data_IF_255875103969
#
_entry.id   IF_255875103969
#
_cell.length_a   1.000
_cell.length_b   1.000
_cell.length_c   1.000
_cell.angle_alpha   90.00
_cell.angle_beta   90.00
_cell.angle_gamma   90.00
#
_symmetry.space_group_name_H-M   'P 1'
#
loop_
_entity.id
_entity.type
_entity.pdbx_description
1 polymer ?
#
# COMPACT_ATOMS: atom_id res chain seq x y z
N UNK A 1 3.60 -2.88 4.70
CA UNK A 1 3.54 -3.67 3.83
C UNK A 1 2.50 -3.21 2.51
N UNK A 2 2.51 -3.86 1.65
CA UNK A 2 1.86 -2.77 0.63
C UNK A 2 0.33 -3.66 0.03
N UNK A 3 -0.73 -3.71 0.03
CA UNK A 3 -1.92 -4.35 -0.55
C UNK A 3 -2.29 -3.84 -2.27
N UNK A 4 -3.15 -4.17 -3.09
CA UNK A 4 -3.57 -3.86 -4.36
C UNK A 4 -4.86 -3.73 -4.36
N UNK A 5 -5.56 -2.88 -4.81
CA UNK A 5 -6.97 -3.25 -4.92
C UNK A 5 -7.74 -2.17 -6.36
N UNK A 6 -8.86 -3.01 -6.67
CA UNK A 6 -9.43 -2.31 -7.77
C UNK A 6 -10.99 -1.49 -6.59
N UNK A 7 -11.51 -1.91 -5.72
CA UNK A 7 -12.17 -0.96 -4.46
C UNK A 7 -11.87 0.15 -4.25
N UNK A 8 -12.28 1.29 -3.83
CA UNK A 8 -11.87 2.19 -3.59
C UNK A 8 -11.67 2.07 -1.81
N UNK A 9 -10.64 1.97 -1.12
CA UNK A 9 -10.60 1.71 -0.06
C UNK A 9 -11.46 2.67 1.04
N UNK A 10 -12.01 4.03 0.83
CA UNK A 10 -12.97 4.64 1.75
C UNK A 10 -14.33 4.41 1.26
N UNK A 11 -14.61 3.33 0.90
CA UNK A 11 -16.05 3.58 0.01
C UNK A 11 -17.09 2.33 0.43
N UNK A 12 -18.19 2.61 1.05
CA UNK A 12 -18.93 1.32 1.85
C UNK A 12 -18.85 1.11 3.14
N UNK A 13 -18.71 -0.38 3.30
CA UNK A 13 -17.94 -0.42 4.25
C UNK A 13 -16.50 -0.86 4.22
N UNK A 14 -15.73 -0.51 3.27
CA UNK A 14 -14.05 -0.76 3.45
C UNK A 14 -13.65 0.55 4.23
N UNK A 15 -12.43 -0.15 5.01
CA UNK A 15 -11.59 -0.04 5.77
C UNK A 15 -11.58 1.52 6.24
N UNK A 16 -11.73 2.44 5.73
CA UNK A 16 -11.39 4.32 6.40
C UNK A 16 -13.05 4.73 6.43
N UNK A 17 -13.95 4.46 5.92
CA UNK A 17 -15.37 4.70 5.65
C UNK A 17 -16.37 4.31 6.72
N UNK A 18 -15.47 3.52 7.45
CA UNK A 18 -16.98 2.55 8.71
C UNK A 18 -15.98 2.62 10.17
N UNK A 19 -14.84 3.52 9.93
CA UNK A 19 -13.77 3.75 11.33
C UNK A 19 -13.11 2.18 11.64
N UNK A 20 -13.36 1.11 10.35
CA UNK A 20 -12.95 -0.28 10.83
C UNK A 20 -11.72 -0.12 9.91
N UNK A 21 -10.26 0.41 9.97
CA UNK A 21 -9.91 0.67 8.98
C UNK A 21 -8.45 -0.85 9.25
N UNK A 22 -8.93 -1.56 8.97
CA UNK A 22 -8.30 -3.21 8.49
C UNK A 22 -8.25 -3.79 7.20
N UNK A 23 -7.07 -4.24 6.39
CA UNK A 23 -7.20 -4.94 5.73
C UNK A 23 -8.45 -6.19 5.42
N UNK A 24 -8.84 -6.81 6.11
CA UNK A 24 -9.82 -7.73 6.28
C UNK A 24 -11.15 -6.94 5.09
N UNK A 25 -10.91 -5.60 5.40
CA UNK A 25 -12.27 -4.75 4.98
C UNK A 25 -11.53 -4.72 3.46
N UNK A 26 -10.62 -4.61 3.01
CA UNK A 26 -10.03 -4.51 1.60
C UNK A 26 -10.61 -5.57 0.75
N UNK A 27 -10.74 -5.36 -0.57
CA UNK A 27 -10.89 -7.12 -1.51
C UNK A 27 -9.48 -6.44 -2.53
N UNK A 28 -8.65 -7.46 -1.77
CA UNK A 28 -7.18 -7.64 -2.87
C UNK A 28 -7.04 -8.12 -3.81
N UNK A 29 -6.57 -7.79 -4.91
CA UNK A 29 -6.01 -8.81 -5.79
C UNK A 29 -5.25 -10.24 -5.91
N UNK A 30 -5.87 -10.91 -7.12
CA UNK A 30 -4.50 -11.49 -6.59
C UNK A 30 -3.15 -11.04 -7.35
N UNK A 31 -1.87 -11.81 -6.33
CA UNK A 31 -0.50 -11.46 -6.35
C UNK A 31 0.21 -12.41 -7.12
N UNK A 32 -0.39 -13.44 -8.30
CA UNK A 32 0.22 -14.37 -8.77
C UNK A 32 1.29 -13.41 -10.07
N UNK A 33 2.36 -13.89 -10.43
CA UNK A 33 3.57 -12.90 -10.73
C UNK A 33 4.10 -12.12 -10.37
N UNK A 34 3.26 -11.52 -9.40
CA UNK A 34 3.74 -10.39 -8.72
C UNK A 34 5.32 -10.23 -7.76
N UNK A 35 5.86 -9.99 -7.47
CA UNK A 35 7.02 -9.92 -7.18
C UNK A 35 6.80 -9.10 -5.49
N UNK A 36 7.49 -9.17 -4.58
CA UNK A 36 7.82 -8.96 -2.90
C UNK A 36 6.92 -7.25 -2.97
N UNK A 37 6.20 -7.66 -1.80
CA UNK A 37 5.05 -6.06 -1.61
C UNK A 37 5.43 -5.82 -0.10
N UNK A 38 6.81 -6.01 0.78
CA UNK A 38 7.38 -5.64 1.90
C UNK A 38 8.04 -4.58 1.18
N UNK A 39 7.93 -3.05 1.89
CA UNK A 39 8.32 -2.17 1.93
C UNK A 39 9.80 -2.38 2.65
N UNK A 40 10.91 -1.04 2.32
CA UNK A 40 12.38 -1.99 2.59
C UNK A 40 12.97 -0.72 3.53
N UNK A 41 13.81 -0.57 4.47
CA UNK A 41 14.36 0.31 5.02
C UNK A 41 13.34 1.23 5.63
N UNK A 42 12.38 0.50 6.47
CA UNK A 42 10.84 1.25 6.86
C UNK A 42 11.80 2.04 8.25
N UNK A 43 11.44 3.54 8.66
CA UNK A 43 12.48 4.44 9.54
C UNK A 43 11.00 4.93 10.02
N UNK A 44 10.86 4.84 11.46
CA UNK A 44 10.03 6.12 12.76
C UNK A 44 10.91 6.90 13.10
N UNK A 45 10.55 8.31 12.95
CA UNK A 45 11.50 9.60 13.53
C UNK A 45 10.86 10.12 14.01
N UNK A 46 11.41 10.70 14.82
CA UNK A 46 10.62 12.00 15.67
C UNK A 46 11.99 12.93 15.69
N UNK A 47 11.84 14.62 15.11
CA UNK A 47 12.68 15.67 15.13
C UNK A 47 12.04 17.14 15.15
N UNK A 48 12.24 17.59 16.18
CA UNK A 48 11.68 19.22 16.53
C UNK A 48 10.10 19.05 16.54
N UNK A 49 9.56 18.26 16.60
CA UNK A 49 7.81 18.09 17.09
C UNK A 49 7.43 17.60 16.00
N UNK A 50 7.80 17.31 15.02
CA UNK A 50 7.59 16.68 13.52
C UNK A 50 8.17 15.20 13.58
N UNK A 51 6.89 14.39 13.12
CA UNK A 51 6.92 12.44 13.26
C UNK A 51 6.88 12.68 12.11
N UNK A 52 7.90 11.36 11.38
CA UNK A 52 8.00 10.98 10.03
C UNK A 52 8.26 9.57 10.27
N UNK A 53 6.74 9.14 9.04
CA UNK A 53 6.87 7.69 9.34
C UNK A 53 7.65 7.07 7.25
N UNK A 54 8.76 6.78 6.92
CA UNK A 54 9.19 6.61 5.35
C UNK A 54 10.04 5.34 5.34
N UNK A 55 9.86 4.85 4.69
CA UNK A 55 10.85 4.09 3.97
C UNK A 55 11.22 3.79 2.11
N UNK A 56 12.31 3.50 2.43
CA UNK A 56 12.82 2.97 0.36
C UNK A 56 11.75 3.15 -0.53
N UNK A 57 11.38 3.45 -1.75
CA UNK A 57 10.94 3.29 -2.93
C UNK A 57 10.53 1.55 -3.11
N UNK A 58 9.39 1.37 -3.72
CA UNK A 58 9.30 -0.37 -4.03
C UNK A 58 8.68 -0.29 -5.05
N UNK A 59 9.51 -1.00 -5.99
CA UNK A 59 9.58 -1.50 -7.10
C UNK A 59 8.51 -2.87 -7.48
N UNK A 60 7.71 -2.73 -7.92
CA UNK A 60 6.79 -3.97 -8.13
C UNK A 60 6.48 -4.46 -9.56
N UNK A 61 7.34 -5.66 -9.73
CA UNK A 61 7.81 -6.30 -10.89
C UNK A 61 6.71 -7.34 -11.15
N UNK A 62 5.97 -7.65 -12.49
CA UNK A 62 5.43 -8.27 -13.09
C UNK A 62 6.36 -9.69 -13.64
N UNK A 63 6.79 -10.91 -13.55
CA UNK A 63 7.43 -11.85 -13.73
C UNK A 63 6.26 -13.25 -14.16
N UNK A 64 6.64 -13.72 -15.17
CA UNK A 64 5.96 -15.20 -15.35
C UNK A 64 4.69 -15.30 -15.85
N UNK A 65 4.06 -13.91 -16.36
CA UNK A 65 2.84 -13.54 -16.61
C UNK A 65 2.41 -12.01 -16.51
N UNK A 66 1.03 -12.01 -16.69
CA UNK A 66 0.89 -10.69 -16.19
C UNK A 66 -0.15 -10.37 -14.61
N UNK A 67 0.00 -9.84 -14.08
CA UNK A 67 -0.67 -9.44 -12.89
C UNK A 67 -1.78 -8.70 -13.17
N UNK A 68 -3.00 -9.21 -12.20
CA UNK A 68 -4.38 -8.81 -12.14
C UNK A 68 -4.14 -7.15 -11.79
N UNK A 69 -5.02 -6.73 -12.66
CA UNK A 69 -5.61 -5.26 -12.97
C UNK A 69 -6.05 -4.55 -11.21
N UNK A 70 -4.89 -3.40 -10.91
CA UNK A 70 -5.69 -2.80 -10.06
C UNK A 70 -5.52 -1.71 -9.84
N UNK A 71 -5.92 -0.31 -8.96
CA UNK A 71 -6.12 0.78 -8.90
C UNK A 71 -5.68 1.32 -7.79
N UNK A 72 -5.86 1.10 -6.82
CA UNK A 72 -5.28 1.47 -5.35
C UNK A 72 -4.23 0.67 -4.88
N UNK A 73 -3.45 1.29 -4.12
CA UNK A 73 -2.31 0.95 -3.41
C UNK A 73 -2.28 1.51 -2.22
N UNK A 74 -2.69 0.55 -1.01
CA UNK A 74 -2.97 0.72 0.37
C UNK A 74 -1.38 0.22 1.16
N UNK A 75 -0.87 1.11 2.08
CA UNK A 75 0.00 0.54 2.71
C UNK A 75 -0.91 0.25 4.04
N UNK A 76 -0.33 -0.67 5.10
CA UNK A 76 -0.83 -1.30 6.03
C UNK A 76 0.37 -2.00 6.94
N UNK A 77 0.08 -1.65 8.16
CA UNK A 77 1.13 -2.82 9.30
C UNK A 77 0.71 -4.00 9.80
N UNK A 78 1.39 -5.05 9.06
CA UNK A 78 1.71 -6.41 8.98
C UNK A 78 2.03 -6.78 9.79
N UNK A 79 2.55 -6.34 11.29
CA UNK A 79 3.08 -6.21 12.41
C UNK A 79 1.98 -6.07 13.71
N UNK A 80 0.96 -5.86 13.28
CA UNK A 80 -0.01 -5.40 14.31
C UNK A 80 -0.77 -6.53 14.17
N UNK A 81 -1.78 -7.55 15.69
CA UNK A 81 -2.55 -8.40 15.34
C UNK A 81 -3.69 -7.77 16.02
N UNK A 82 -3.83 -6.99 16.53
CA UNK A 82 -5.34 -6.34 17.27
C UNK A 82 -5.06 -4.82 17.63
N UNK A 83 -5.77 -4.35 16.47
CA UNK A 83 -6.40 -5.12 15.21
C UNK A 83 -5.57 -5.51 14.23
N UNK A 84 -5.88 -6.47 13.62
CA UNK A 84 -4.97 -7.32 12.93
C UNK A 84 -4.75 -6.32 11.63
N UNK A 85 -3.53 -6.07 10.99
CA UNK A 85 -3.42 -5.70 9.63
C UNK A 85 -4.04 -4.37 9.89
N UNK A 86 -3.64 -3.18 10.62
CA UNK A 86 -4.09 -1.96 10.41
C UNK A 86 -4.01 -0.56 9.18
N UNK A 87 -4.57 -0.31 8.61
CA UNK A 87 -4.36 0.25 7.43
C UNK A 87 -3.97 1.84 7.81
N UNK A 88 -2.61 2.09 6.80
CA UNK A 88 -1.67 3.48 7.42
C UNK A 88 -2.37 4.37 6.51
N UNK A 89 -2.42 4.24 5.13
CA UNK A 89 -3.12 5.08 4.10
C UNK A 89 -2.90 4.30 2.58
N UNK A 90 -3.55 5.06 1.57
CA UNK A 90 -3.53 4.52 0.20
C UNK A 90 -3.22 6.08 -0.71
N UNK A 91 -3.20 5.25 -1.83
CA UNK A 91 -2.79 5.69 -3.18
C UNK A 91 -3.81 5.40 -3.95
N UNK A 92 -4.25 6.52 -4.65
CA UNK A 92 -5.67 6.05 -6.23
C UNK A 92 -4.62 6.28 -7.17
N UNK A 93 -4.32 5.55 -8.28
CA UNK A 93 -3.49 5.33 -9.45
C UNK A 93 -4.49 6.45 -10.28
N UNK A 94 -5.97 6.34 -10.05
CA UNK A 94 -6.69 7.51 -10.86
C UNK A 94 -7.46 6.45 -12.01
N UNK A 95 -6.98 5.33 -12.45
CA UNK A 95 -7.31 4.22 -13.21
C UNK A 95 -7.25 2.69 -12.88
N UNK A 96 -7.45 2.30 -13.51
CA UNK A 96 -7.14 0.44 -13.35
C UNK A 96 -5.58 0.44 -14.44
N UNK A 97 -4.84 -0.46 -13.91
CA UNK A 97 -3.32 -0.32 -13.86
C UNK A 97 -3.49 -2.02 -14.43
N UNK A 98 -2.93 -2.67 -15.47
CA UNK A 98 -2.44 -4.20 -15.68
C UNK A 98 -0.70 -4.18 -16.03
N UNK A 99 -0.50 -4.59 -15.42
CA UNK A 99 1.21 -4.62 -15.06
C UNK A 99 1.72 -6.13 -16.10
N UNK A 100 2.17 -6.02 -17.29
CA UNK A 100 2.16 -7.63 -18.21
C UNK A 100 3.60 -7.88 -18.10
N UNK A 101 4.07 -8.85 -18.65
CA UNK A 101 4.97 -9.60 -18.34
C UNK A 101 6.58 -9.01 -18.25
N UNK A 102 7.38 -8.69 -17.31
CA UNK A 102 8.60 -7.87 -17.35
C UNK A 102 8.43 -6.10 -17.03
N UNK A 103 6.91 -5.61 -16.88
CA UNK A 103 6.48 -4.66 -16.85
C UNK A 103 6.71 -3.60 -14.86
N UNK A 104 6.86 -2.69 -14.85
CA UNK A 104 7.04 -2.22 -13.92
C UNK A 104 6.41 -1.43 -13.17
N UNK A 105 6.03 -1.09 -11.58
CA UNK A 105 5.14 -0.21 -11.01
C UNK A 105 6.14 0.41 -9.53
N UNK A 106 6.23 1.72 -9.79
CA UNK A 106 7.34 2.02 -8.40
C UNK A 106 6.24 3.18 -7.87
N UNK A 107 6.17 2.28 -6.56
CA UNK A 107 5.84 3.49 -5.41
C UNK A 107 7.10 4.19 -4.73
N UNK A 108 6.58 5.38 -4.92
CA UNK A 108 7.51 6.53 -4.92
C UNK A 108 6.83 7.45 -3.83
N UNK A 109 8.60 6.75 -2.48
CA UNK A 109 8.41 7.19 -1.16
C UNK A 109 8.96 8.84 -0.75
N UNK A 110 8.74 9.83 -1.75
CA UNK A 110 9.32 10.54 -1.22
C UNK A 110 9.99 11.37 0.17
N UNK A 111 10.53 12.33 -0.67
CA UNK A 111 11.28 12.96 1.07
C UNK A 111 10.47 13.05 1.94
N UNK A 112 9.86 13.63 2.29
CA UNK A 112 8.17 13.58 2.87
C UNK A 112 7.93 12.29 3.61
N UNK A 113 8.27 11.35 2.94
CA UNK A 113 8.33 10.27 3.37
C UNK A 113 6.43 9.52 3.43
N UNK A 114 5.83 8.43 4.34
CA UNK A 114 5.00 8.11 3.95
C UNK A 114 3.55 8.90 4.47
N UNK A 115 4.16 9.71 5.75
CA UNK A 115 3.23 10.01 7.10
C UNK A 115 4.27 11.26 7.27
N UNK A 116 3.92 12.46 7.74
CA UNK A 116 4.53 13.09 8.46
C UNK A 116 3.30 13.69 9.22
N UNK A 117 3.20 14.06 10.81
CA UNK A 117 2.94 14.52 12.20
C UNK A 117 3.72 15.80 12.51
N UNK A 118 2.83 17.11 12.27
CA UNK A 118 3.61 18.59 12.68
C UNK A 118 2.98 18.71 13.65
#
# INVERSE_FOLDING_TARGET
KVALSNTDPTAGTNAAADGNGILANITEIAYTNLSARELQSVTSTQTSGTYKLSANDLVLTASGGAVAAFRYVIIYDDTVTSPADPLIGYYDYGSSLTLNDGDTFTIDIGTNGILTLT
#
